data_IF_015612667364
#
_entry.id   IF_015612667364
#
_cell.length_a   1.000
_cell.length_b   1.000
_cell.length_c   1.000
_cell.angle_alpha   90.00
_cell.angle_beta   90.00
_cell.angle_gamma   90.00
#
_symmetry.space_group_name_H-M   'P 1'
#
loop_
_entity.id
_entity.type
_entity.pdbx_description
1 polymer ?
#
# COMPACT_ATOMS: atom_id res chain seq x y z
N UNK A 1 -14.76 -4.92 8.50
CA UNK A 1 -14.34 -5.94 10.06
C UNK A 1 -14.73 -7.16 9.44
N UNK A 2 -13.71 -8.22 9.33
CA UNK A 2 -14.54 -9.66 9.78
C UNK A 2 -14.88 -10.16 10.64
N UNK A 3 -15.90 -11.12 11.06
CA UNK A 3 -16.56 -11.47 12.01
C UNK A 3 -15.44 -12.43 12.82
N UNK A 4 -15.15 -12.54 14.06
CA UNK A 4 -13.87 -12.90 14.76
C UNK A 4 -14.83 -12.78 16.03
N UNK A 5 -14.93 -14.02 16.75
CA UNK A 5 -15.44 -14.29 18.39
C UNK A 5 -14.86 -13.62 19.70
N UNK A 6 -13.04 -13.94 19.39
CA UNK A 6 -12.09 -13.14 20.42
C UNK A 6 -12.28 -11.71 20.20
N UNK A 7 -12.39 -10.98 18.96
CA UNK A 7 -11.70 -9.73 18.47
C UNK A 7 -13.39 -8.39 19.19
N UNK A 8 -12.22 -7.82 19.95
CA UNK A 8 -13.26 -6.35 20.38
C UNK A 8 -12.66 -5.01 18.81
N UNK A 9 -13.27 -4.97 18.09
CA UNK A 9 -13.02 -3.24 17.16
C UNK A 9 -12.82 -2.30 18.68
N UNK A 10 -11.54 -1.37 18.97
CA UNK A 10 -11.59 -0.45 19.80
C UNK A 10 -12.08 0.94 18.74
N UNK A 11 -12.71 1.64 19.15
CA UNK A 11 -14.42 2.63 17.93
C UNK A 11 -13.46 3.81 17.95
N UNK A 12 -12.37 4.06 19.56
CA UNK A 12 -11.30 5.06 18.99
C UNK A 12 -9.89 5.14 17.82
N UNK A 13 -9.90 4.17 17.28
CA UNK A 13 -9.04 3.58 16.06
C UNK A 13 -9.60 3.94 15.06
N UNK A 14 -10.87 4.34 14.67
CA UNK A 14 -11.30 4.64 13.54
C UNK A 14 -10.92 6.48 13.76
N UNK A 15 -10.91 7.03 14.49
CA UNK A 15 -10.60 8.40 14.73
C UNK A 15 -9.48 8.75 14.05
N UNK A 16 -9.64 9.38 13.05
CA UNK A 16 -8.30 10.01 12.39
C UNK A 16 -7.44 11.51 13.19
N UNK A 17 -8.70 12.12 13.24
CA UNK A 17 -7.89 13.52 13.64
C UNK A 17 -9.39 13.98 14.15
N UNK A 18 -8.84 14.78 15.83
CA UNK A 18 -10.24 15.57 15.99
C UNK A 18 -9.11 17.38 16.77
N UNK A 19 -10.15 18.55 16.22
CA UNK A 19 -9.54 19.48 16.67
C UNK A 19 -10.22 20.48 17.52
N UNK A 20 -9.61 21.12 18.05
CA UNK A 20 -10.26 22.20 18.50
C UNK A 20 -10.78 23.56 18.25
N UNK A 21 -11.25 24.61 18.49
CA UNK A 21 -12.00 25.62 17.52
C UNK A 21 -10.43 26.16 17.20
N UNK A 22 -9.40 26.40 17.28
CA UNK A 22 -7.78 27.01 16.61
C UNK A 22 -7.38 26.16 15.80
N UNK A 23 -8.26 24.91 15.48
CA UNK A 23 -7.69 23.64 14.81
C UNK A 23 -6.24 23.27 15.17
N UNK A 24 -5.91 23.29 16.52
CA UNK A 24 -5.31 22.27 17.07
C UNK A 24 -5.88 21.23 17.42
N UNK A 25 -4.91 19.57 17.02
CA UNK A 25 -5.37 18.25 17.24
C UNK A 25 -5.45 18.28 18.68
N UNK A 26 -6.32 17.56 18.80
CA UNK A 26 -6.85 17.16 20.60
C UNK A 26 -6.38 15.18 20.33
N UNK A 27 -6.11 15.11 21.74
CA UNK A 27 -6.25 13.75 21.67
C UNK A 27 -7.22 12.74 22.04
N UNK A 28 -7.37 11.70 21.38
CA UNK A 28 -8.34 10.90 21.10
C UNK A 28 -9.16 10.33 22.62
N UNK A 29 -8.73 10.47 23.90
CA UNK A 29 -8.86 10.37 24.73
C UNK A 29 -10.34 11.21 25.05
N UNK A 30 -9.97 12.67 24.80
CA UNK A 30 -11.11 13.96 24.44
C UNK A 30 -12.12 13.86 23.75
N UNK A 31 -12.04 12.93 22.98
CA UNK A 31 -13.28 12.68 22.25
C UNK A 31 -14.14 11.76 22.76
N UNK A 32 -15.64 11.95 23.16
CA UNK A 32 -16.42 11.27 23.12
C UNK A 32 -17.20 10.24 22.64
N UNK A 33 -16.90 9.01 22.90
CA UNK A 33 -17.75 8.31 22.06
C UNK A 33 -18.82 7.18 22.67
N UNK A 34 -20.09 7.25 21.34
CA UNK A 34 -21.22 6.38 21.91
C UNK A 34 -21.14 4.93 22.45
N UNK A 35 -19.82 3.99 21.88
CA UNK A 35 -19.89 3.08 22.39
C UNK A 35 -17.90 2.93 22.37
N UNK A 36 -17.32 2.41 22.93
CA UNK A 36 -15.84 2.62 23.36
C UNK A 36 -15.06 1.00 22.44
N UNK A 37 -16.41 0.10 22.70
CA UNK A 37 -15.48 -1.16 21.73
C UNK A 37 -17.11 -2.07 20.99
N UNK A 38 -16.52 -2.70 19.93
CA UNK A 38 -17.59 -3.26 19.24
C UNK A 38 -17.05 -4.40 19.03
N UNK A 39 -17.96 -5.83 19.41
CA UNK A 39 -17.31 -7.19 19.59
C UNK A 39 -17.78 -7.77 18.33
N UNK A 40 -16.78 -8.19 17.97
CA UNK A 40 -16.72 -8.87 16.19
C UNK A 40 -17.25 -10.22 16.25
N UNK A 41 -17.90 -10.57 17.07
CA UNK A 41 -18.83 -12.01 17.34
C UNK A 41 -19.88 -12.23 16.24
N UNK A 42 -20.52 -11.14 15.68
CA UNK A 42 -21.75 -11.68 14.85
C UNK A 42 -22.00 -10.37 13.97
N UNK A 43 -21.89 -10.79 13.08
CA UNK A 43 -22.23 -10.08 11.16
C UNK A 43 -23.24 -9.04 11.69
N UNK A 44 -23.07 -7.73 11.70
CA UNK A 44 -23.62 -6.62 12.14
C UNK A 44 -23.43 -5.11 12.10
N UNK A 45 -24.19 -4.17 11.24
CA UNK A 45 -23.18 -2.52 11.21
C UNK A 45 -24.10 -1.78 12.41
N UNK A 46 -22.90 -1.36 13.09
CA UNK A 46 -23.39 -0.62 13.97
C UNK A 46 -22.90 1.16 13.61
N UNK A 47 -23.80 1.88 14.58
CA UNK A 47 -23.49 3.48 14.32
C UNK A 47 -22.55 3.95 15.42
N UNK A 48 -21.23 4.71 15.29
CA UNK A 48 -20.77 5.18 16.58
C UNK A 48 -20.62 6.65 16.18
N UNK A 49 -21.23 7.10 16.89
CA UNK A 49 -21.48 8.85 17.43
C UNK A 49 -19.88 9.18 18.01
N UNK A 50 -19.16 9.77 17.51
CA UNK A 50 -18.09 10.75 17.89
C UNK A 50 -18.92 12.24 18.68
N UNK A 51 -18.22 12.74 19.38
CA UNK A 51 -19.11 14.30 20.28
C UNK A 51 -17.43 15.26 20.72
N UNK A 52 -16.86 15.83 20.34
CA UNK A 52 -15.79 17.07 20.91
C UNK A 52 -16.54 18.44 21.06
N UNK A 53 -16.65 19.09 21.86
CA UNK A 53 -17.41 19.94 21.76
C UNK A 53 -18.78 20.17 21.38
N UNK A 54 -19.16 20.98 20.40
CA UNK A 54 -20.12 21.39 19.91
C UNK A 54 -20.35 20.01 18.17
N UNK A 55 -18.65 19.92 18.20
CA UNK A 55 -18.66 18.94 16.96
C UNK A 55 -19.06 17.51 16.99
N UNK A 56 -20.08 16.82 16.08
CA UNK A 56 -20.44 15.35 15.82
C UNK A 56 -19.96 14.87 14.94
N UNK A 57 -19.25 13.41 14.90
CA UNK A 57 -19.20 12.56 13.96
C UNK A 57 -19.88 11.55 13.80
N UNK A 58 -20.67 10.61 13.06
CA UNK A 58 -21.16 9.43 13.19
C UNK A 58 -20.74 8.52 11.66
N UNK A 59 -19.97 7.26 12.07
CA UNK A 59 -19.59 6.08 11.54
C UNK A 59 -20.11 5.09 11.29
N UNK A 60 -20.22 4.64 10.05
CA UNK A 60 -20.49 3.03 10.57
C UNK A 60 -19.64 1.78 10.47
N UNK A 61 -19.64 1.08 11.34
CA UNK A 61 -18.46 -0.04 11.67
C UNK A 61 -19.11 -0.99 11.31
N UNK A 62 -19.30 -2.00 10.26
CA UNK A 62 -19.86 -3.51 9.70
C UNK A 62 -19.22 -4.82 10.22
N UNK A 63 -19.56 -5.41 10.59
CA UNK A 63 -18.80 -6.64 10.91
C UNK A 63 -19.47 -7.55 9.89
N UNK A 64 -18.47 -8.51 9.10
CA UNK A 64 -18.84 -8.60 7.59
C UNK A 64 -18.79 -10.49 8.08
N UNK A 65 -19.53 -11.30 7.63
CA UNK A 65 -19.34 -12.64 7.72
C UNK A 65 -17.46 -12.89 6.96
N UNK A 66 -16.75 -13.95 7.38
CA UNK A 66 -16.31 -14.69 6.77
C UNK A 66 -15.78 -14.87 5.88
N UNK A 67 -15.19 -14.97 4.91
CA UNK A 67 -15.69 -15.44 3.17
C UNK A 67 -14.97 -16.98 3.22
N UNK A 68 -15.16 -17.96 2.58
CA UNK A 68 -14.08 -19.21 2.53
C UNK A 68 -12.83 -18.72 1.70
N UNK A 69 -11.60 -19.61 2.43
CA UNK A 69 -10.82 -19.22 2.38
C UNK A 69 -10.18 -20.16 1.31
N UNK A 70 -9.18 -19.49 0.46
CA UNK A 70 -8.48 -20.24 -0.94
C UNK A 70 -7.47 -20.87 0.06
N UNK A 71 -6.66 -21.95 -0.61
CA UNK A 71 -5.66 -22.66 -0.11
C UNK A 71 -4.33 -22.75 -1.07
N UNK A 72 -3.30 -21.95 -0.86
CA UNK A 72 -2.11 -22.41 -1.82
C UNK A 72 -1.38 -23.92 -2.00
N UNK A 73 -1.21 -24.50 -2.98
CA UNK A 73 -0.65 -25.33 -3.00
C UNK A 73 0.82 -25.11 -3.87
N UNK A 74 1.82 -25.77 -3.00
CA UNK A 74 3.57 -25.31 -4.07
C UNK A 74 4.18 -26.41 -4.24
N UNK A 75 3.19 -27.61 -5.19
CA UNK A 75 3.49 -28.29 -6.01
C UNK A 75 3.65 -27.77 -7.78
N UNK A 76 5.03 -28.84 -8.15
CA UNK A 76 4.99 -28.42 -9.57
C UNK A 76 5.25 -27.39 -10.36
N UNK A 77 6.26 -26.79 -9.49
CA UNK A 77 6.90 -25.18 -10.23
C UNK A 77 8.17 -25.34 -9.60
N UNK A 78 9.28 -25.31 -10.85
CA UNK A 78 10.86 -25.45 -11.17
C UNK A 78 10.99 -23.93 -10.92
N UNK A 79 12.41 -24.32 -9.58
CA UNK A 79 12.70 -22.66 -9.83
C UNK A 79 13.35 -22.23 -10.49
N UNK A 80 13.30 -20.44 -11.14
CA UNK A 80 14.19 -20.20 -12.08
C UNK A 80 15.44 -19.73 -11.19
N UNK A 81 16.41 -20.18 -11.77
CA UNK A 81 18.18 -19.22 -11.60
C UNK A 81 17.81 -18.27 -11.69
N UNK A 82 17.78 -17.19 -10.27
CA UNK A 82 17.96 -16.26 -9.99
C UNK A 82 19.33 -15.68 -9.45
N UNK A 83 19.30 -15.20 -8.06
CA UNK A 83 20.47 -14.92 -7.27
C UNK A 83 21.52 -16.00 -7.73
N UNK A 84 21.20 -17.08 -7.33
CA UNK A 84 22.49 -18.54 -7.22
C UNK A 84 23.11 -18.02 -8.17
N UNK A 85 23.02 -17.39 -9.32
CA UNK A 85 23.97 -17.33 -10.07
C UNK A 85 24.53 -15.77 -10.59
N UNK A 86 24.02 -15.20 -9.55
CA UNK A 86 24.35 -13.30 -9.44
C UNK A 86 24.78 -13.56 -8.32
N UNK A 87 25.99 -12.55 -7.58
CA UNK A 87 25.49 -12.00 -6.43
C UNK A 87 24.76 -11.60 -6.17
N UNK A 88 23.63 -11.26 -5.08
CA UNK A 88 23.14 -10.51 -4.83
C UNK A 88 23.23 -9.28 -4.38
N UNK A 89 22.32 -8.06 -4.85
CA UNK A 89 22.15 -6.35 -5.39
C UNK A 89 22.58 -6.32 -3.72
N UNK A 90 23.59 -5.16 -3.79
CA UNK A 90 23.17 -4.58 -2.36
C UNK A 90 22.95 -3.08 -2.62
N UNK A 91 21.40 -2.70 -1.39
CA UNK A 91 20.65 -1.59 -1.48
C UNK A 91 21.75 -0.51 -1.30
N UNK A 92 21.47 0.51 -1.79
CA UNK A 92 22.09 1.64 -0.61
C UNK A 92 21.76 2.06 0.54
N UNK A 93 20.56 1.51 0.85
CA UNK A 93 19.68 1.90 1.70
C UNK A 93 18.97 0.33 2.15
N UNK A 94 19.57 -0.65 3.08
CA UNK A 94 19.28 -1.70 3.51
C UNK A 94 18.16 -1.44 4.52
N UNK A 95 18.70 -0.73 5.47
CA UNK A 95 18.03 -0.91 6.75
C UNK A 95 17.48 0.93 6.86
N UNK A 96 16.16 1.18 7.58
CA UNK A 96 16.28 2.55 7.82
C UNK A 96 17.23 3.00 8.19
N UNK A 97 18.35 2.62 8.65
CA UNK A 97 19.55 3.12 9.20
C UNK A 97 19.80 4.67 8.61
N UNK A 98 19.75 4.57 6.91
CA UNK A 98 20.54 4.98 6.08
C UNK A 98 19.42 6.12 5.54
N UNK A 99 18.14 6.37 5.54
CA UNK A 99 16.97 7.15 5.05
C UNK A 99 17.55 8.61 5.59
N UNK A 100 16.94 9.64 4.56
CA UNK A 100 17.07 11.03 4.80
C UNK A 100 15.54 11.06 5.89
N UNK A 101 15.70 11.82 7.07
CA UNK A 101 14.88 12.36 7.90
C UNK A 101 14.10 13.32 7.46
N UNK A 102 13.26 13.52 6.19
CA UNK A 102 12.76 15.09 5.55
C UNK A 102 11.72 15.37 6.46
N UNK A 103 11.38 16.92 6.53
CA UNK A 103 10.24 17.30 7.05
C UNK A 103 9.49 17.94 5.99
N UNK A 104 8.39 18.12 5.51
CA UNK A 104 7.44 18.94 4.38
C UNK A 104 7.98 20.06 4.13
N UNK A 105 8.59 20.73 5.25
CA UNK A 105 9.43 22.03 4.91
C UNK A 105 11.00 21.87 4.63
N UNK A 106 11.78 20.80 4.44
CA UNK A 106 12.41 20.67 4.05
C UNK A 106 12.88 21.23 2.44
N UNK A 107 13.71 22.21 1.83
CA UNK A 107 13.92 22.45 0.52
C UNK A 107 13.96 20.94 -0.31
N UNK A 108 13.12 21.07 -1.19
CA UNK A 108 13.52 20.20 -2.54
C UNK A 108 14.43 20.46 -3.21
N UNK A 109 15.93 20.25 -3.08
CA UNK A 109 16.96 20.24 -4.00
C UNK A 109 17.35 19.02 -4.54
N UNK A 110 15.95 18.15 -5.56
CA UNK A 110 16.12 17.37 -5.82
C UNK A 110 16.30 17.07 -7.18
N UNK A 111 16.57 15.86 -7.41
CA UNK A 111 16.68 15.55 -9.30
C UNK A 111 14.95 15.20 -9.56
N UNK A 112 14.41 15.90 -10.88
CA UNK A 112 13.37 15.50 -10.95
C UNK A 112 13.72 14.10 -12.16
N UNK A 113 14.68 13.87 -12.02
CA UNK A 113 14.79 12.48 -13.19
C UNK A 113 15.45 11.77 -12.66
N UNK A 114 15.73 10.33 -12.37
CA UNK A 114 16.49 9.43 -12.17
C UNK A 114 16.42 8.11 -13.17
N UNK A 115 17.69 7.87 -13.44
CA UNK A 115 18.20 7.24 -14.65
C UNK A 115 18.96 5.42 -14.04
N UNK A 116 18.56 4.28 -14.75
CA UNK A 116 19.09 3.05 -14.51
C UNK A 116 19.16 2.15 -15.42
N UNK A 117 20.20 2.14 -16.97
CA UNK A 117 19.62 1.05 -17.86
C UNK A 117 19.03 1.88 -18.64
N UNK A 118 18.27 1.14 -19.19
CA UNK A 118 17.00 1.85 -20.23
C UNK A 118 16.13 2.17 -19.46
N UNK A 119 16.00 2.67 -18.21
CA UNK A 119 14.57 2.81 -17.75
C UNK A 119 14.55 4.38 -16.83
N UNK A 120 14.26 5.32 -17.39
CA UNK A 120 13.90 6.11 -16.64
C UNK A 120 12.82 6.87 -16.05
N UNK A 121 13.05 7.33 -14.77
CA UNK A 121 11.96 7.96 -14.18
C UNK A 121 11.72 9.09 -13.83
N UNK A 122 10.58 10.18 -14.01
CA UNK A 122 10.85 11.21 -13.98
C UNK A 122 9.51 12.01 -13.12
N UNK A 123 9.68 12.73 -11.86
CA UNK A 123 8.75 13.33 -11.12
C UNK A 123 7.26 13.94 -11.83
N UNK A 124 6.31 13.51 -11.34
CA UNK A 124 5.29 13.12 -11.87
C UNK A 124 4.64 14.92 -11.08
N UNK A 125 4.57 14.62 -9.77
CA UNK A 125 4.38 15.61 -8.99
C UNK A 125 4.58 15.18 -7.34
N UNK A 126 4.71 16.02 -6.33
CA UNK A 126 4.89 15.83 -4.80
C UNK A 126 3.53 15.39 -4.12
N UNK A 127 2.81 14.73 -3.39
CA UNK A 127 2.20 14.49 -3.19
C UNK A 127 1.70 15.04 -2.17
N UNK A 128 0.82 15.65 -2.02
CA UNK A 128 0.27 16.72 -0.45
C UNK A 128 0.16 15.44 0.64
N UNK A 129 0.94 15.34 1.12
CA UNK A 129 0.47 14.63 2.76
C UNK A 129 0.32 15.58 3.88
N UNK A 130 0.33 17.14 3.66
CA UNK A 130 -0.19 18.21 4.44
C UNK A 130 -1.90 18.09 4.44
N UNK A 131 -2.61 17.63 3.48
CA UNK A 131 -3.97 17.46 3.85
C UNK A 131 -3.83 16.54 5.35
N UNK A 132 -3.17 16.21 5.94
CA UNK A 132 -2.87 16.29 6.99
C UNK A 132 -2.80 16.99 8.18
N UNK A 133 -3.61 16.75 9.60
CA UNK A 133 -4.08 18.20 10.63
C UNK A 133 -1.76 17.03 11.72
N UNK A 134 -1.16 18.04 11.35
CA UNK A 134 0.10 17.78 12.09
C UNK A 134 0.08 18.15 13.55
N UNK A 135 0.53 17.20 14.53
CA UNK A 135 0.78 17.84 15.68
C UNK A 135 2.72 17.76 15.93
N UNK A 136 2.47 19.17 16.02
CA UNK A 136 4.28 19.51 16.32
C UNK A 136 4.60 19.01 17.43
N UNK A 137 5.20 17.72 17.46
CA UNK A 137 6.14 17.20 18.47
C UNK A 137 5.04 15.61 19.15
N UNK A 138 4.24 15.25 18.53
CA UNK A 138 3.96 13.53 19.33
C UNK A 138 3.43 13.25 17.77
N UNK A 139 4.69 11.97 17.80
CA UNK A 139 4.56 11.20 16.78
C UNK A 139 3.52 9.92 17.21
N UNK A 140 2.94 10.13 17.94
CA UNK A 140 1.63 9.12 18.55
C UNK A 140 0.15 9.57 17.95
N UNK A 141 0.43 11.11 17.58
CA UNK A 141 -1.13 11.27 17.15
C UNK A 141 -1.26 11.02 15.69
N UNK A 142 -2.61 10.14 15.60
CA UNK A 142 -3.20 9.67 14.41
C UNK A 142 -3.24 10.69 13.39
N UNK A 143 -2.17 10.74 12.42
CA UNK A 143 -2.44 11.83 11.33
C UNK A 143 -2.87 11.33 10.06
N UNK A 144 -3.48 11.94 8.94
CA UNK A 144 -4.26 11.89 7.90
C UNK A 144 -2.91 11.44 7.26
N UNK A 145 -2.63 10.44 7.15
CA UNK A 145 -1.49 9.25 6.20
C UNK A 145 -1.08 10.32 5.54
N UNK A 146 0.91 10.15 6.06
CA UNK A 146 1.99 10.88 5.97
C UNK A 146 3.01 10.14 5.48
N UNK A 147 3.06 8.73 5.58
CA UNK A 147 3.91 7.40 4.29
C UNK A 147 3.29 7.30 3.52
N UNK A 148 3.48 7.55 2.36
CA UNK A 148 2.85 7.05 1.35
C UNK A 148 3.48 5.44 0.90
N UNK A 149 2.49 4.65 0.88
CA UNK A 149 3.14 2.90 0.70
C UNK A 149 2.77 2.64 -1.10
N UNK A 150 1.57 1.53 -1.11
CA UNK A 150 1.33 0.88 -2.24
C UNK A 150 1.06 2.47 -2.94
N UNK A 151 1.14 1.99 -4.41
CA UNK A 151 0.42 3.03 -5.74
C UNK A 151 -0.48 1.80 -6.43
N UNK A 152 -1.14 2.26 -7.07
CA UNK A 152 -1.94 1.77 -8.30
C UNK A 152 -2.66 2.72 -9.05
N UNK A 153 -2.01 2.92 -10.56
CA UNK A 153 -2.74 3.89 -11.83
C UNK A 153 -3.55 3.26 -12.69
N UNK A 154 -4.82 3.71 -12.84
CA UNK A 154 -5.30 2.97 -13.90
C UNK A 154 -6.27 4.31 -14.75
N UNK A 155 -7.19 5.02 -15.70
CA UNK A 155 -7.76 5.29 -15.98
C UNK A 155 -8.18 7.04 -15.65
N UNK A 156 -6.41 7.40 -16.02
CA UNK A 156 -5.48 8.46 -15.42
C UNK A 156 -5.65 9.34 -13.94
N UNK A 157 -5.70 8.50 -13.28
CA UNK A 157 -5.36 8.51 -12.06
C UNK A 157 -4.31 7.62 -11.01
N UNK A 158 -4.10 8.10 -10.05
CA UNK A 158 -3.27 7.29 -9.04
C UNK A 158 -3.91 7.42 -8.18
N UNK A 159 -4.29 6.02 -7.58
CA UNK A 159 -4.34 5.99 -5.94
C UNK A 159 -3.40 5.58 -5.10
N UNK A 160 -3.29 6.04 -4.02
CA UNK A 160 -2.03 5.32 -3.07
C UNK A 160 -2.75 5.14 -1.75
N UNK A 161 -2.20 4.71 -1.12
CA UNK A 161 -2.35 4.43 0.02
C UNK A 161 -1.30 5.02 0.98
N UNK A 162 -1.92 5.93 2.08
CA UNK A 162 -1.42 6.70 2.86
C UNK A 162 -1.37 6.20 4.53
N UNK A 163 -0.38 5.99 5.05
CA UNK A 163 -0.59 5.19 6.37
C UNK A 163 -0.33 6.09 7.54
N UNK A 164 -1.53 6.67 8.41
CA UNK A 164 -1.04 7.19 9.22
C UNK A 164 -0.11 7.15 10.39
N UNK A 165 -0.16 5.81 11.16
CA UNK A 165 0.80 5.57 12.18
C UNK A 165 1.20 4.08 11.56
N UNK A 166 2.14 3.58 11.63
CA UNK A 166 2.84 2.42 11.63
C UNK A 166 1.97 1.14 12.75
N UNK A 167 1.66 1.73 13.95
CA UNK A 167 1.42 0.36 15.00
C UNK A 167 -0.50 0.21 14.79
N UNK A 168 -0.95 1.26 13.53
CA UNK A 168 -2.18 0.86 13.35
C UNK A 168 -2.82 0.44 12.53
N UNK A 169 -1.80 0.26 11.43
CA UNK A 169 -2.12 -0.44 9.95
C UNK A 169 -3.16 0.53 9.32
N UNK A 170 -3.26 1.57 9.54
CA UNK A 170 -4.35 2.35 9.27
C UNK A 170 -4.30 3.80 8.58
N UNK A 171 -4.98 3.76 7.44
CA UNK A 171 -4.67 5.09 6.80
C UNK A 171 -5.85 5.55 5.80
N UNK A 172 -5.41 6.35 4.79
CA UNK A 172 -6.41 7.10 3.87
C UNK A 172 -5.79 5.96 2.71
N UNK A 173 -6.50 5.76 1.14
CA UNK A 173 -6.65 5.81 0.27
C UNK A 173 -6.60 7.21 -0.39
N UNK A 174 -5.72 7.57 -1.18
CA UNK A 174 -6.01 8.79 -1.76
C UNK A 174 -5.82 8.70 -3.26
N UNK A 175 -6.68 9.18 -4.05
CA UNK A 175 -6.85 9.61 -5.69
C UNK A 175 -6.63 10.69 -5.88
N UNK A 176 -5.55 11.04 -7.04
CA UNK A 176 -4.89 11.90 -8.03
C UNK A 176 -5.53 12.03 -9.46
N UNK A 177 -5.99 12.87 -9.50
CA UNK A 177 -6.09 13.16 -11.29
C UNK A 177 -4.92 13.58 -11.79
N UNK A 178 -4.20 12.40 -12.38
CA UNK A 178 -3.12 12.72 -13.46
C UNK A 178 -3.23 13.84 -15.02
N UNK A 179 -4.38 13.73 -14.99
CA UNK A 179 -4.73 14.66 -16.00
C UNK A 179 -4.65 16.44 -15.70
N UNK A 180 -5.00 16.33 -14.47
CA UNK A 180 -4.95 17.94 -13.99
C UNK A 180 -3.93 18.12 -12.73
N UNK A 181 -3.32 17.43 -12.47
CA UNK A 181 -2.32 17.47 -11.64
C UNK A 181 -1.00 16.92 -12.25
N UNK A 182 -0.57 17.98 -13.13
CA UNK A 182 0.24 17.54 -14.21
C UNK A 182 1.80 18.23 -14.59
N UNK A 183 1.79 19.21 -13.27
CA UNK A 183 3.54 19.66 -12.96
C UNK A 183 3.79 19.60 -11.67
N UNK A 184 5.06 18.85 -12.03
CA UNK A 184 6.35 18.59 -10.51
C UNK A 184 6.22 19.68 -10.42
N UNK A 185 6.00 20.02 -8.73
CA UNK A 185 6.58 21.13 -8.06
C UNK A 185 7.13 20.69 -6.63
N UNK A 186 7.48 21.67 -5.90
CA UNK A 186 8.60 21.18 -5.17
C UNK A 186 7.49 20.99 -4.21
N UNK A 187 7.90 19.84 -3.07
CA UNK A 187 7.06 19.70 -1.84
C UNK A 187 6.92 20.93 -0.76
N UNK A 188 7.31 21.94 -0.91
CA UNK A 188 7.35 23.32 -0.29
C UNK A 188 6.16 24.22 -1.12
N UNK A 189 6.06 24.08 -2.43
CA UNK A 189 5.10 24.72 -2.86
C UNK A 189 3.27 24.96 -2.41
N UNK A 190 3.43 23.61 -2.16
CA UNK A 190 1.89 23.03 -0.96
C UNK A 190 1.55 24.25 0.14
N UNK A 191 2.89 24.57 0.49
CA UNK A 191 2.78 25.54 1.70
C UNK A 191 2.87 26.96 1.15
N UNK A 192 3.30 27.10 0.19
CA UNK A 192 3.56 28.36 -0.59
C UNK A 192 2.19 29.36 -1.47
N UNK A 193 1.64 27.94 -1.69
CA UNK A 193 0.14 28.53 -2.82
C UNK A 193 -0.79 29.30 -2.85
N UNK A 194 -1.35 30.04 -2.72
CA UNK A 194 -2.55 30.86 -2.22
C UNK A 194 -3.58 29.47 -1.89
N UNK A 195 -4.58 30.41 -1.09
CA UNK A 195 -5.51 29.80 -0.88
C UNK A 195 -7.02 29.34 -2.17
N UNK A 196 -6.89 30.40 -3.00
CA UNK A 196 -7.43 29.97 -4.50
C UNK A 196 -6.77 28.46 -5.05
N UNK A 197 -5.47 29.11 -5.44
CA UNK A 197 -5.10 28.09 -6.11
C UNK A 197 -4.92 26.48 -5.21
N UNK A 198 -4.62 26.52 -4.28
CA UNK A 198 -4.74 25.29 -3.04
C UNK A 198 -6.38 24.61 -3.08
N UNK A 199 -7.23 25.37 -3.08
CA UNK A 199 -8.69 24.77 -3.32
C UNK A 199 -8.70 24.71 -4.63
N UNK A 200 -8.31 25.11 -5.62
CA UNK A 200 -8.45 24.64 -7.59
C UNK A 200 -7.81 23.14 -7.39
N UNK A 201 -6.19 22.89 -6.37
CA UNK A 201 -5.27 21.88 -6.59
C UNK A 201 -6.16 20.48 -5.54
N UNK A 202 -6.90 20.82 -4.79
CA UNK A 202 -7.74 19.82 -3.79
C UNK A 202 -8.93 19.21 -4.76
N UNK A 203 -9.82 20.00 -5.26
CA UNK A 203 -10.85 19.49 -6.18
C UNK A 203 -10.19 18.16 -7.30
N UNK A 204 -9.10 17.97 -7.83
CA UNK A 204 -8.55 16.71 -8.53
C UNK A 204 -7.78 16.38 -7.34
N UNK A 205 -7.99 16.05 -6.50
CA UNK A 205 -8.00 14.74 -4.91
C UNK A 205 -8.79 14.23 -4.23
N UNK A 206 -9.23 12.95 -4.11
CA UNK A 206 -10.11 12.16 -3.14
C UNK A 206 -9.57 11.34 -2.11
N UNK A 207 -9.97 11.68 -0.89
CA UNK A 207 -9.61 11.11 0.44
C UNK A 207 -10.85 9.73 0.56
N UNK A 208 -10.37 8.39 0.56
CA UNK A 208 -10.93 7.33 1.23
C UNK A 208 -11.41 7.86 2.47
N UNK A 209 -12.70 7.34 3.75
CA UNK A 209 -12.43 7.68 4.92
C UNK A 209 -11.09 6.96 6.00
N UNK A 210 -11.07 7.02 6.97
CA UNK A 210 -9.86 6.37 7.59
C UNK A 210 -10.24 4.95 7.32
N UNK A 211 -9.85 4.23 7.26
CA UNK A 211 -9.48 2.62 7.18
C UNK A 211 -8.44 2.11 7.37
N UNK A 212 -8.92 0.49 7.63
CA UNK A 212 -7.30 -0.20 7.64
C UNK A 212 -6.91 -0.75 6.46
N UNK A 213 -5.69 -0.57 6.44
CA UNK A 213 -4.80 -0.68 4.85
C UNK A 213 -3.56 -1.33 5.37
N UNK A 214 -3.69 -2.54 6.05
CA UNK A 214 -2.45 -2.86 6.44
C UNK A 214 -1.43 -2.25 6.43
N UNK A 215 -0.31 -2.75 6.13
CA UNK A 215 1.15 -1.85 5.78
C UNK A 215 0.66 -0.68 4.20
N UNK A 216 0.10 -1.47 3.50
CA UNK A 216 -0.51 -0.40 2.45
C UNK A 216 -0.02 -0.81 1.29
N UNK A 217 1.40 -1.62 0.81
CA UNK A 217 2.37 -1.81 -0.20
C UNK A 217 1.59 -2.32 -1.20
N UNK A 218 0.77 -3.27 -0.76
CA UNK A 218 -0.13 -4.09 -2.09
C UNK A 218 -1.29 -3.37 -2.66
N UNK A 219 -1.41 -3.26 -3.52
CA UNK A 219 -2.56 -2.38 -4.16
C UNK A 219 -2.43 -2.62 -5.86
N UNK A 220 -3.93 -2.82 -6.02
CA UNK A 220 -4.29 -2.79 -7.82
C UNK A 220 -5.41 -2.40 -8.12
N UNK A 221 -6.02 -2.30 -9.32
CA UNK A 221 -7.06 -1.37 -9.68
C UNK A 221 -7.93 -2.40 -11.12
N UNK A 222 -8.71 -2.12 -10.85
CA UNK A 222 -9.65 -2.37 -12.16
C UNK A 222 -10.66 -1.06 -12.48
N UNK A 223 -11.20 -1.45 -13.54
CA UNK A 223 -12.53 -0.37 -14.05
C UNK A 223 -12.92 0.45 -12.82
N UNK A 224 -13.83 -0.06 -11.99
CA UNK A 224 -14.53 -0.24 -10.74
C UNK A 224 -13.87 0.26 -9.66
N UNK A 225 -12.90 -0.40 -9.30
CA UNK A 225 -12.30 -0.61 -8.23
C UNK A 225 -10.98 -0.55 -7.56
N UNK A 226 -10.89 -0.16 -7.02
CA UNK A 226 -9.24 -0.32 -6.08
C UNK A 226 -9.66 -1.52 -5.09
N UNK A 227 -8.11 -2.08 -4.74
CA UNK A 227 -7.71 -3.15 -4.30
C UNK A 227 -6.43 -2.98 -3.40
N UNK A 228 -6.44 -3.13 -1.95
CA UNK A 228 -5.49 -3.49 -1.31
C UNK A 228 -5.73 -4.92 -0.50
N UNK A 229 -4.37 -5.41 -0.22
CA UNK A 229 -4.15 -6.69 0.44
C UNK A 229 -3.67 -5.84 1.70
N UNK A 230 -4.35 -6.64 2.79
CA UNK A 230 -4.12 -6.17 4.41
C UNK A 230 -3.97 -7.29 5.13
N UNK A 231 -2.93 -6.79 6.11
CA UNK A 231 -3.20 -7.97 7.27
C UNK A 231 -4.03 -8.00 8.11
N UNK A 232 -4.52 -9.58 8.45
CA UNK A 232 -6.03 -9.38 9.11
C UNK A 232 -5.91 -9.60 10.55
N UNK A 233 -5.28 -8.38 11.13
CA UNK A 233 -5.23 -8.04 12.33
C UNK A 233 -6.38 -8.75 13.30
N UNK A 234 -7.34 -9.02 13.01
CA UNK A 234 -8.85 -9.35 13.63
C UNK A 234 -8.75 -11.10 13.52
N UNK A 235 -7.80 -11.70 13.08
CA UNK A 235 -8.02 -13.22 12.83
C UNK A 235 -6.65 -13.63 13.79
N UNK A 236 -6.21 -13.26 14.65
CA UNK A 236 -4.79 -13.17 15.32
C UNK A 236 -4.45 -15.08 15.58
N UNK A 237 -5.92 -15.65 15.47
CA UNK A 237 -6.19 -17.36 15.94
C UNK A 237 -5.72 -17.95 14.22
N UNK A 238 -5.67 -17.44 13.13
CA UNK A 238 -5.44 -17.37 11.32
C UNK A 238 -4.28 -16.77 11.01
N UNK A 239 -2.97 -16.42 11.72
CA UNK A 239 -1.71 -15.74 11.24
C UNK A 239 -1.53 -15.80 9.76
N UNK A 240 -1.80 -16.96 9.79
CA UNK A 240 -1.66 -17.26 7.84
C UNK A 240 -2.97 -16.78 6.90
N UNK A 241 -4.01 -15.95 7.57
CA UNK A 241 -4.73 -15.14 6.67
C UNK A 241 -4.33 -13.73 6.00
N UNK A 242 -5.02 -13.24 5.41
CA UNK A 242 -4.88 -12.06 4.35
C UNK A 242 -6.40 -11.68 3.99
N UNK A 243 -6.37 -10.18 4.53
CA UNK A 243 -7.99 -9.87 3.72
C UNK A 243 -7.50 -8.71 2.75
N UNK A 244 -7.97 -9.07 1.50
CA UNK A 244 -8.32 -8.57 0.43
C UNK A 244 -9.39 -7.39 0.54
N UNK A 245 -9.35 -6.21 0.44
CA UNK A 245 -9.93 -5.01 0.82
C UNK A 245 -10.39 -4.33 -0.49
N UNK A 246 -11.49 -4.43 -1.44
CA UNK A 246 -12.19 -3.63 -2.27
C UNK A 246 -13.20 -2.65 -2.46
N UNK A 247 -12.32 -1.43 -2.74
CA UNK A 247 -12.88 -0.09 -2.48
C UNK A 247 -13.15 0.31 -4.07
N UNK A 248 -14.35 1.11 -3.73
CA UNK A 248 -14.81 1.59 -4.92
C UNK A 248 -14.28 2.80 -5.19
N UNK A 249 -13.88 3.06 -6.78
CA UNK A 249 -13.25 4.64 -7.78
C UNK A 249 -14.19 5.63 -7.45
N UNK A 250 -15.30 5.25 -7.39
CA UNK A 250 -16.33 6.52 -7.19
C UNK A 250 -16.53 7.44 -6.38
N UNK A 251 -16.33 7.04 -4.55
CA UNK A 251 -16.10 7.50 -3.66
C UNK A 251 -15.52 7.03 -2.07
N UNK A 252 -14.48 6.32 -2.86
CA UNK A 252 -13.65 5.76 -2.22
C UNK A 252 -13.77 4.54 -0.55
N UNK A 253 -15.22 4.54 -0.92
CA UNK A 253 -15.68 3.63 0.05
C UNK A 253 -15.04 2.33 0.24
N UNK A 254 -15.30 1.50 1.05
CA UNK A 254 -15.07 -0.02 0.94
C UNK A 254 -16.69 -0.38 -0.03
N UNK A 255 -16.02 -1.43 -0.58
CA UNK A 255 -17.32 -2.16 -1.25
C UNK A 255 -17.42 -3.21 -0.32
N UNK A 256 -16.11 -4.22 -0.55
CA UNK A 256 -15.89 -5.67 -0.05
C UNK A 256 -14.99 -6.03 0.18
N UNK A 257 -15.00 -6.88 1.34
CA UNK A 257 -13.50 -7.78 2.14
C UNK A 257 -13.97 -9.12 1.66
N UNK A 258 -12.48 -10.21 1.44
CA UNK A 258 -12.81 -11.60 1.31
C UNK A 258 -11.54 -11.55 2.37
N UNK A 259 -11.28 -12.57 3.26
CA UNK A 259 -10.04 -13.36 3.46
C UNK A 259 -9.55 -15.01 2.95
N UNK A 260 -8.05 -14.32 2.78
CA UNK A 260 -7.58 -15.47 1.61
C UNK A 260 -6.69 -16.36 2.49
N UNK A 261 -6.66 -17.36 2.82
CA UNK A 261 -5.81 -18.31 3.32
C UNK A 261 -4.86 -18.54 2.80
N UNK A 262 -3.32 -18.44 2.94
CA UNK A 262 -2.22 -18.41 2.36
C UNK A 262 -1.27 -19.52 2.72
N UNK A 263 -1.37 -20.30 3.41
CA UNK A 263 -0.74 -21.80 3.95
C UNK A 263 -0.98 -22.81 3.22
N UNK A 264 0.32 -23.51 2.79
CA UNK A 264 0.60 -24.19 1.75
C UNK A 264 1.02 -25.74 3.22
N UNK A 265 0.99 -26.23 2.16
CA UNK A 265 1.48 -28.47 2.67
C UNK A 265 1.95 -27.95 4.28
N UNK A 266 2.39 -27.42 4.61
CA UNK A 266 2.95 -27.02 6.28
C UNK A 266 2.84 -26.24 6.87
N UNK A 267 1.94 -25.95 7.79
CA UNK A 267 0.76 -25.00 8.50
C UNK A 267 1.97 -24.46 9.57
N UNK A 268 3.47 -25.01 9.74
CA UNK A 268 4.08 -24.36 10.46
C UNK A 268 5.37 -23.06 9.24
N UNK A 269 4.32 -23.19 8.20
CA UNK A 269 4.92 -22.17 7.61
C UNK A 269 4.28 -21.76 6.58
N UNK A 270 3.71 -20.88 7.05
CA UNK A 270 2.26 -20.40 6.04
C UNK A 270 3.14 -19.11 5.19
N UNK A 271 2.32 -18.85 4.16
CA UNK A 271 2.60 -18.12 3.17
C UNK A 271 1.54 -16.80 3.76
N UNK A 272 2.27 -15.57 3.94
CA UNK A 272 1.96 -14.20 3.65
C UNK A 272 2.03 -13.72 2.86
N UNK A 273 1.15 -12.96 2.36
CA UNK A 273 1.83 -12.34 0.92
C UNK A 273 2.15 -10.83 1.72
N UNK A 274 3.16 -10.34 1.79
CA UNK A 274 3.29 -8.67 1.83
C UNK A 274 3.44 -8.05 0.56
N UNK A 275 3.27 -8.22 -0.71
CA UNK A 275 2.84 -7.64 -1.68
C UNK A 275 2.03 -8.37 -2.80
N UNK A 276 1.72 -7.60 -3.26
CA UNK A 276 0.14 -8.15 -4.54
C UNK A 276 -0.34 -6.96 -5.56
N UNK A 277 -0.75 -7.55 -6.54
CA UNK A 277 -1.13 -6.96 -7.31
C UNK A 277 -2.72 -7.18 -7.98
N UNK A 278 -3.66 -6.77 -7.96
CA UNK A 278 -4.83 -6.89 -8.04
C UNK A 278 -4.75 -6.30 -10.00
N UNK A 279 -5.20 -7.57 -10.52
CA UNK A 279 -5.06 -7.39 -12.70
C UNK A 279 -6.33 -7.29 -13.18
N UNK A 280 -8.05 -7.61 -12.44
CA UNK A 280 -8.87 -7.94 -12.95
C UNK A 280 -9.81 -7.96 -11.53
N UNK A 281 -10.92 -7.76 -11.97
CA UNK A 281 -12.37 -8.71 -10.55
C UNK A 281 -11.84 -9.82 -9.82
N UNK A 282 -11.23 -10.29 -10.78
CA UNK A 282 -11.21 -11.93 -10.43
C UNK A 282 -9.91 -12.88 -10.28
N UNK A 283 -8.85 -11.98 -10.74
CA UNK A 283 -7.47 -12.20 -10.53
C UNK A 283 -6.70 -11.25 -10.10
N UNK A 284 -5.64 -11.77 -9.15
CA UNK A 284 -4.36 -11.03 -8.81
C UNK A 284 -3.40 -11.82 -8.90
N UNK A 285 -1.81 -11.11 -8.54
CA UNK A 285 -0.54 -11.93 -8.38
C UNK A 285 -0.25 -11.51 -6.77
N UNK A 286 0.50 -12.34 -6.49
CA UNK A 286 1.36 -11.83 -5.23
C UNK A 286 2.79 -12.74 -5.66
N UNK A 287 3.48 -11.94 -4.37
CA UNK A 287 5.07 -12.75 -3.95
C UNK A 287 4.97 -12.81 -2.68
N UNK A 288 5.81 -13.98 -2.21
CA UNK A 288 6.10 -13.99 -1.33
C UNK A 288 7.61 -14.57 -1.00
N UNK A 289 8.24 -14.22 -0.13
CA UNK A 289 9.67 -14.44 -0.13
C UNK A 289 9.78 -16.01 1.01
N UNK A 290 9.85 -16.72 0.63
CA UNK A 290 10.40 -18.02 1.80
C UNK A 290 11.69 -18.29 2.11
N UNK A 291 12.06 -17.55 2.90
CA UNK A 291 13.21 -16.96 3.86
C UNK A 291 13.81 -18.79 4.11
N UNK A 292 13.29 -20.01 4.24
CA UNK A 292 13.40 -21.11 4.80
C UNK A 292 14.16 -22.00 3.56
N UNK A 293 13.58 -21.55 2.30
CA UNK A 293 14.30 -22.46 1.54
C UNK A 293 14.93 -21.44 0.35
N UNK A 294 14.67 -20.00 1.00
CA UNK A 294 15.59 -19.14 -0.06
C UNK A 294 15.69 -18.60 -0.89
N UNK A 295 14.48 -18.41 -1.40
CA UNK A 295 13.68 -18.31 -2.91
C UNK A 295 12.47 -17.29 -2.64
N UNK A 296 12.09 -16.63 -3.95
CA UNK A 296 10.68 -15.95 -3.91
C UNK A 296 9.76 -16.76 -4.99
N UNK A 297 8.69 -17.07 -4.09
CA UNK A 297 7.67 -17.15 -4.92
C UNK A 297 6.46 -16.28 -5.44
N UNK A 298 6.08 -16.64 -6.94
CA UNK A 298 4.72 -15.98 -7.07
C UNK A 298 3.56 -16.61 -7.18
N UNK A 299 2.78 -15.75 -7.06
CA UNK A 299 1.32 -16.90 -6.61
C UNK A 299 0.20 -15.75 -7.66
N UNK A 300 -0.37 -16.90 -7.99
CA UNK A 300 -1.35 -16.15 -9.22
C UNK A 300 -3.41 -16.51 -8.19
N UNK A 301 -3.70 -15.88 -8.20
CA UNK A 301 -4.81 -15.74 -7.15
C UNK A 301 -6.45 -15.96 -8.00
N UNK A 302 -6.86 -17.05 -8.15
CA UNK A 302 -8.59 -16.30 -9.14
C UNK A 302 -9.39 -16.62 -8.16
N UNK A 303 -10.56 -15.87 -8.04
CA UNK A 303 -11.50 -15.66 -7.36
C UNK A 303 -12.84 -16.34 -8.26
N UNK A 304 -13.31 -17.70 -7.37
CA UNK A 304 -14.41 -18.04 -8.00
C UNK A 304 -15.55 -17.71 -6.91
N UNK A 305 -17.13 -16.86 -7.10
CA UNK A 305 -17.73 -16.69 -6.18
C UNK A 305 -16.92 -15.88 -5.20
N UNK A 306 -17.22 -15.74 -3.82
CA UNK A 306 -16.27 -15.37 -2.68
C UNK A 306 -14.99 -16.20 -2.38
N UNK A 307 -14.51 -17.50 -3.18
CA UNK A 307 -12.89 -17.63 -2.99
C UNK A 307 -12.22 -17.53 -3.72
N UNK A 308 -11.08 -17.04 -2.90
CA UNK A 308 -9.83 -16.88 -4.06
C UNK A 308 -8.85 -18.46 -4.10
N UNK A 309 -8.44 -18.88 -4.93
CA UNK A 309 -7.85 -20.14 -5.25
C UNK A 309 -6.30 -19.76 -5.43
N UNK A 310 -5.16 -19.83 -4.77
CA UNK A 310 -3.75 -19.42 -5.00
C UNK A 310 -3.31 -20.57 -6.07
N UNK A 311 -2.33 -20.23 -6.93
CA UNK A 311 -1.82 -21.28 -7.60
C UNK A 311 -0.19 -20.71 -7.39
N UNK A 312 0.75 -21.48 -7.61
CA UNK A 312 2.37 -21.20 -7.92
C UNK A 312 1.73 -21.04 -8.84
N UNK A 313 2.50 -20.13 -9.84
CA UNK A 313 2.79 -19.51 -11.11
C UNK A 313 4.51 -19.52 -11.69
N UNK A 314 5.51 -19.43 -10.75
CA UNK A 314 6.94 -19.04 -10.72
C UNK A 314 7.43 -18.96 -9.89
N UNK A 315 9.04 -19.09 -9.49
CA UNK A 315 9.78 -19.14 -8.42
C UNK A 315 11.44 -18.14 -8.81
N UNK A 316 11.91 -17.70 -8.04
CA UNK A 316 13.14 -17.08 -8.20
C UNK A 316 14.20 -18.18 -6.84
N UNK A 317 15.06 -18.22 -7.28
CA UNK A 317 15.90 -19.12 -6.44
C UNK A 317 16.87 -18.07 -5.84
N UNK A 318 17.23 -17.95 -4.77
CA UNK A 318 18.37 -17.02 -3.77
C UNK A 318 17.60 -15.50 -3.01
N UNK A 319 18.26 -14.71 -2.91
CA UNK A 319 18.08 -13.59 -2.53
C UNK A 319 18.07 -12.79 -3.25
N UNK A 320 17.66 -11.75 -3.19
CA UNK A 320 17.80 -10.59 -4.35
C UNK A 320 18.67 -9.48 -4.11
N UNK A 321 18.62 -8.79 -2.23
CA UNK A 321 19.29 -8.51 -2.15
C UNK A 321 20.16 -8.65 -1.35
N UNK A 322 21.19 -8.66 -0.44
CA UNK A 322 22.35 -8.57 0.34
C UNK A 322 22.10 -8.35 1.48
N UNK A 323 21.58 -7.32 1.81
CA UNK A 323 21.69 -6.25 2.86
C UNK A 323 20.39 -6.03 3.86
N UNK A 324 19.65 -6.69 3.53
CA UNK A 324 18.47 -6.92 4.38
C UNK A 324 17.42 -5.62 4.06
N UNK A 325 17.72 -5.22 2.35
CA UNK A 325 16.45 -4.08 2.35
C UNK A 325 14.80 -5.15 1.90
N UNK A 326 14.06 -4.48 2.58
CA UNK A 326 12.63 -5.61 2.95
C UNK A 326 12.11 -5.27 1.17
N UNK A 327 10.99 -6.11 0.40
CA UNK A 327 10.21 -6.19 -0.62
C UNK A 327 9.55 -4.87 -0.34
N UNK A 328 9.48 -4.01 -1.30
CA UNK A 328 8.73 -2.44 -0.77
C UNK A 328 7.33 -2.30 -1.90
N UNK A 329 7.66 -2.86 -3.39
CA UNK A 329 6.68 -2.79 -3.88
C UNK A 329 6.39 -3.75 -4.76
N UNK A 330 5.47 -4.16 -5.53
CA UNK A 330 5.43 -5.72 -6.58
C UNK A 330 4.04 -5.32 -7.43
N UNK A 331 4.39 -5.23 -9.09
CA UNK A 331 3.28 -4.84 -9.71
C UNK A 331 3.60 -6.03 -10.84
N UNK A 332 2.44 -6.10 -12.03
CA UNK A 332 2.86 -7.00 -13.25
C UNK A 332 2.68 -6.08 -14.61
N UNK A 333 2.96 -6.14 -15.22
CA UNK A 333 2.54 -5.78 -16.57
C UNK A 333 2.44 -6.46 -17.76
N UNK A 334 0.97 -6.88 -17.86
CA UNK A 334 -0.13 -7.89 -18.77
C UNK A 334 0.47 -8.01 -20.51
N UNK A 335 1.52 -6.82 -20.96
CA UNK A 335 2.07 -6.77 -22.27
C UNK A 335 2.99 -7.58 -22.64
N UNK A 336 3.82 -7.48 -21.57
CA UNK A 336 5.06 -8.16 -21.66
C UNK A 336 5.08 -9.44 -20.89
N UNK A 337 4.12 -9.35 -20.09
CA UNK A 337 4.28 -10.80 -19.20
C UNK A 337 5.56 -10.78 -17.98
N UNK A 338 5.38 -9.55 -17.41
CA UNK A 338 6.29 -9.64 -16.41
C UNK A 338 6.19 -8.92 -15.49
N UNK A 339 6.69 -9.51 -13.90
CA UNK A 339 6.62 -8.64 -12.88
C UNK A 339 7.82 -7.79 -12.82
N UNK A 340 7.92 -6.84 -12.02
CA UNK A 340 8.22 -5.63 -11.17
C UNK A 340 8.14 -5.55 -9.75
N UNK A 341 9.51 -5.79 -9.28
CA UNK A 341 9.51 -6.43 -8.14
C UNK A 341 10.51 -5.04 -7.37
N UNK A 342 10.57 -4.36 -6.18
CA UNK A 342 11.07 -3.32 -5.88
C UNK A 342 11.16 -3.65 -4.94
N UNK A 343 12.71 -3.47 -4.19
CA UNK A 343 13.54 -3.16 -2.55
C UNK A 343 13.74 -1.12 -2.77
N UNK A 344 14.00 -0.90 -1.47
CA UNK A 344 14.41 0.12 -1.49
C UNK A 344 15.07 1.02 -2.50
N UNK A 345 15.82 0.87 -3.03
CA UNK A 345 16.76 1.79 -4.27
C UNK A 345 16.37 0.50 -5.75
N UNK A 346 16.56 -0.67 -5.55
CA UNK A 346 15.97 -1.66 -6.50
C UNK A 346 14.73 -2.13 -6.88
N UNK A 347 14.43 -2.37 -8.51
CA UNK A 347 13.41 -2.80 -8.79
C UNK A 347 13.92 -3.93 -10.12
N UNK A 348 13.49 -4.72 -10.02
CA UNK A 348 14.15 -6.68 -10.84
C UNK A 348 12.54 -6.47 -11.47
N UNK A 349 13.01 -6.48 -13.34
CA UNK A 349 12.52 -7.04 -13.59
C UNK A 349 12.29 -8.48 -14.20
N UNK A 350 11.04 -9.52 -13.73
CA UNK A 350 10.98 -10.74 -13.62
C UNK A 350 10.02 -11.54 -14.56
N UNK A 351 10.24 -12.53 -15.16
CA UNK A 351 9.50 -13.35 -15.99
C UNK A 351 8.53 -13.75 -15.48
N UNK A 352 6.92 -14.48 -15.57
CA UNK A 352 6.04 -15.06 -14.78
C UNK A 352 6.48 -16.49 -14.28
N UNK A 353 7.70 -17.08 -14.77
CA UNK A 353 7.63 -17.73 -14.62
C UNK A 353 8.94 -17.70 -13.53
N UNK A 354 9.83 -16.32 -13.20
CA UNK A 354 10.65 -16.64 -12.02
C UNK A 354 11.81 -15.82 -12.27
N UNK A 355 12.18 -15.89 -13.49
CA UNK A 355 13.90 -15.56 -14.58
C UNK A 355 13.94 -14.16 -13.99
N UNK A 356 14.83 -13.96 -13.62
CA UNK A 356 15.10 -12.41 -13.51
C UNK A 356 15.95 -11.69 -14.80
N UNK A 357 15.41 -10.94 -15.60
CA UNK A 357 15.47 -10.32 -16.93
C UNK A 357 15.73 -9.04 -17.04
N UNK A 358 16.35 -8.04 -15.75
CA UNK A 358 16.78 -6.85 -15.96
C UNK A 358 16.85 -6.47 -14.33
N UNK A 359 17.76 -5.87 -14.00
CA UNK A 359 17.94 -4.86 -12.72
C UNK A 359 17.88 -3.17 -13.04
N UNK A 360 17.47 -2.83 -12.25
CA UNK A 360 17.36 -1.40 -12.07
C UNK A 360 17.70 -1.10 -10.51
N UNK A 361 19.04 -0.31 -10.42
CA UNK A 361 19.53 0.41 -9.50
C UNK A 361 19.14 1.93 -9.59
N UNK A 362 18.83 2.72 -8.51
CA UNK A 362 18.56 3.84 -8.33
C UNK A 362 19.21 4.55 -7.35
N UNK A 363 19.99 5.85 -7.70
CA UNK A 363 19.88 6.89 -6.46
C UNK A 363 18.78 7.94 -5.99
N UNK A 364 17.99 7.42 -5.24
CA UNK A 364 16.91 8.10 -4.74
C UNK A 364 17.01 9.03 -3.21
N UNK A 365 18.30 9.18 -3.20
CA UNK A 365 18.77 10.34 -2.51
C UNK A 365 18.13 10.21 -0.81
N UNK A 366 18.16 8.75 -0.59
CA UNK A 366 18.09 8.62 1.00
C UNK A 366 16.63 8.05 1.00
N UNK A 367 16.19 8.48 -0.38
CA UNK A 367 14.11 7.64 0.23
C UNK A 367 14.14 6.50 -0.56
N UNK A 368 13.16 5.88 -0.08
CA UNK A 368 12.66 4.29 -0.68
C UNK A 368 11.67 4.38 -1.10
N UNK A 369 11.57 3.43 -2.36
CA UNK A 369 10.75 2.79 -3.20
C UNK A 369 9.42 1.91 -2.15
N UNK A 370 8.27 2.64 -2.08
CA UNK A 370 7.17 1.76 -1.58
C UNK A 370 6.35 1.35 -2.41
N UNK A 371 5.94 1.71 -3.37
CA UNK A 371 4.93 0.94 -4.42
C UNK A 371 5.65 1.22 -5.92
N UNK A 372 4.92 0.47 -6.58
CA UNK A 372 4.69 -0.06 -8.10
C UNK A 372 3.60 -0.61 -8.67
N UNK A 373 3.88 0.53 -9.99
CA UNK A 373 2.34 0.09 -10.48
C UNK A 373 2.76 0.63 -12.25
N UNK A 374 1.98 -0.17 -13.15
CA UNK A 374 2.34 -0.55 -14.47
C UNK A 374 0.84 0.11 -15.04
N UNK A 375 0.68 1.15 -15.85
CA UNK A 375 -0.71 1.35 -16.40
C UNK A 375 -0.05 2.12 -17.60
N UNK A 376 -0.56 1.87 -18.57
CA UNK A 376 -0.25 2.37 -20.51
C UNK A 376 0.80 2.07 -20.81
N UNK A 377 1.81 0.80 -20.37
CA UNK A 377 3.38 0.46 -20.80
C UNK A 377 3.78 1.59 -20.11
N UNK A 378 3.62 2.01 -19.11
CA UNK A 378 4.74 3.04 -18.08
C UNK A 378 4.42 2.49 -16.70
N UNK A 379 5.66 2.70 -15.80
CA UNK A 379 6.03 2.02 -14.63
C UNK A 379 5.53 3.44 -13.66
N UNK A 380 5.24 3.12 -12.35
CA UNK A 380 4.91 4.44 -11.68
C UNK A 380 5.09 3.93 -10.35
N UNK A 381 6.06 4.76 -9.67
CA UNK A 381 7.04 4.68 -9.06
C UNK A 381 6.40 5.18 -7.35
N UNK A 382 6.26 4.87 -6.48
CA UNK A 382 6.30 5.79 -4.96
C UNK A 382 7.50 6.23 -4.52
N UNK A 383 7.64 7.80 -4.20
CA UNK A 383 9.23 7.26 -3.29
C UNK A 383 8.58 8.31 -1.72
N UNK A 384 8.69 7.37 -0.74
CA UNK A 384 8.96 7.71 0.87
C UNK A 384 10.00 8.46 1.02
N UNK A 385 10.09 9.45 2.41
CA UNK A 385 10.48 10.38 3.08
C UNK A 385 10.14 11.55 2.54
N UNK A 386 9.44 11.86 1.48
CA UNK A 386 9.16 12.90 0.42
C UNK A 386 8.11 12.34 -0.20
N UNK A 387 7.08 12.49 -0.35
CA UNK A 387 5.83 11.64 -0.94
C UNK A 387 6.00 12.04 -2.41
N UNK A 388 6.44 11.17 -3.51
CA UNK A 388 7.01 11.68 -4.88
C UNK A 388 6.68 10.52 -5.46
N UNK A 389 5.50 10.84 -6.71
CA UNK A 389 5.27 10.22 -7.78
C UNK A 389 6.02 9.93 -8.81
N UNK A 390 6.40 9.11 -9.56
CA UNK A 390 7.58 9.19 -10.12
C UNK A 390 6.68 8.32 -11.62
N UNK A 391 6.95 8.76 -12.82
CA UNK A 391 6.21 8.12 -13.84
C UNK A 391 7.71 7.80 -15.12
N UNK A 392 7.63 6.06 -15.36
CA UNK A 392 8.61 6.04 -16.48
C UNK A 392 8.23 6.89 -18.08
N UNK A 393 9.51 6.61 -18.90
CA UNK A 393 9.24 6.52 -20.23
C UNK A 393 8.56 5.10 -20.49
N UNK A 394 8.15 5.00 -22.15
CA UNK A 394 7.12 3.85 -21.54
C UNK A 394 8.54 2.26 -21.73
N UNK A 395 7.70 1.34 -20.65
CA UNK A 395 8.57 -0.14 -20.48
C UNK A 395 8.55 -0.36 -22.01
N UNK A 396 9.39 -1.47 -21.88
CA UNK A 396 9.71 -2.41 -23.07
C UNK A 396 9.40 -4.02 -22.56
#
# INVERSE_FOLDING_TARGET
MVRNDNYKFNTRDAISYATNYMGTVVDNSEVNVSKDSIACNKPKTYNVKYTYGDATATIKVTVRKSTKEGIASASGVTAQPGTNDYKPWKSHYGSSDNYISPTEFTPDNTRHTFNSGDLTLKTRFYQPVLLSVQDPGDDNINRVGHIPEGITVSDGWAYTSLLSHLNLLSGHVVGYDLNKLTNPFHAQDLLTMSQKKFTNYVKHIKVSPYIPIGHGQAMGSTKKYIYTLVNDHTLKESPDSEELVQIRKSDLQINKMWTIKTWVDDASNPRYFHNGVVVSDTDMYTVYHDIKNNCYEYWELTRKGDNWYPKLVGKTDGNFVSNGAPVQGFTYDPVNDNFYLAFNDLIFKISRKGAIKQTYQFNTNGREIEGLSVSNGRLYVNLAQRAELLESTKIK
#
